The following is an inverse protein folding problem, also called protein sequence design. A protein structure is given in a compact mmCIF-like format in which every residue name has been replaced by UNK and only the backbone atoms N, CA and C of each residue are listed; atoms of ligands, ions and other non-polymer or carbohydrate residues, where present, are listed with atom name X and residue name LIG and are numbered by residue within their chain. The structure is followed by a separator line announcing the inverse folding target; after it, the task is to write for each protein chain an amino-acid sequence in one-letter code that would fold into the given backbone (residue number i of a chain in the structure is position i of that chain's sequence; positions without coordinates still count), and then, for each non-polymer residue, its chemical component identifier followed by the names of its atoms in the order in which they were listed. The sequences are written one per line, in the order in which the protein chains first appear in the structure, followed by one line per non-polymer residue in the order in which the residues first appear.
data_IF_506566751605
#
_entry.id   IF_506566751605
#
_cell.length_a   1.000
_cell.length_b   1.000
_cell.length_c   1.000
_cell.angle_alpha   90.00
_cell.angle_beta   90.00
_cell.angle_gamma   90.00
#
_symmetry.space_group_name_H-M   'P 1'
#
loop_
_entity.id
_entity.type
_entity.pdbx_description
1 polymer ?
#
# COMPACT_ATOMS: atom_id res chain seq x y z
N UNK A 1 50.01 -8.06 -26.68
CA UNK A 1 49.50 -8.33 -25.60
C UNK A 1 49.68 -7.61 -24.07
N UNK A 2 51.01 -7.29 -24.16
CA UNK A 2 51.34 -5.79 -23.12
C UNK A 2 50.79 -4.63 -22.71
N UNK A 3 50.55 -4.45 -24.09
CA UNK A 3 49.72 -2.74 -23.85
C UNK A 3 48.76 -2.96 -23.74
N UNK A 4 47.84 -3.53 -23.88
CA UNK A 4 46.33 -4.12 -23.86
C UNK A 4 46.26 -4.02 -22.10
N UNK A 5 47.18 -4.59 -21.60
CA UNK A 5 47.29 -5.63 -20.13
C UNK A 5 47.17 -3.76 -19.53
N UNK A 6 48.48 -3.34 -20.00
CA UNK A 6 48.76 -1.83 -18.85
C UNK A 6 47.64 -0.72 -19.30
N UNK A 7 46.98 -0.58 -20.60
CA UNK A 7 45.79 0.20 -20.06
C UNK A 7 44.52 -0.36 -20.35
N UNK A 8 44.44 -1.63 -19.74
CA UNK A 8 43.28 -1.99 -18.55
C UNK A 8 43.74 -2.07 -17.12
N UNK A 9 45.16 -2.20 -16.74
CA UNK A 9 45.73 -1.41 -15.22
C UNK A 9 45.35 -0.16 -14.80
N UNK A 10 45.38 0.66 -16.09
CA UNK A 10 45.52 2.06 -15.85
C UNK A 10 43.96 2.63 -15.60
N UNK A 11 43.12 1.95 -16.62
CA UNK A 11 41.94 2.54 -16.42
C UNK A 11 40.81 1.61 -15.80
N UNK A 12 41.04 0.62 -14.92
CA UNK A 12 40.21 -0.24 -14.59
C UNK A 12 38.85 0.29 -13.59
N UNK A 13 39.27 1.50 -12.90
CA UNK A 13 38.35 2.60 -12.29
C UNK A 13 37.30 3.19 -13.34
N UNK A 14 37.93 3.60 -14.23
CA UNK A 14 36.78 3.77 -15.56
C UNK A 14 35.22 2.91 -15.54
N UNK A 15 36.42 1.76 -16.08
CA UNK A 15 35.41 0.27 -16.02
C UNK A 15 34.51 0.53 -14.64
N UNK A 16 35.09 0.29 -13.75
CA UNK A 16 34.24 0.59 -12.16
C UNK A 16 33.17 1.56 -12.41
N UNK A 17 33.49 3.08 -12.59
CA UNK A 17 32.20 3.82 -12.67
C UNK A 17 32.06 3.68 -13.72
N UNK A 18 31.67 2.80 -15.06
CA UNK A 18 31.03 2.35 -16.16
C UNK A 18 29.52 1.19 -16.14
N UNK A 19 30.24 0.76 -14.83
CA UNK A 19 29.40 -0.38 -14.51
C UNK A 19 28.30 0.00 -13.45
N UNK A 20 28.79 0.59 -12.56
CA UNK A 20 28.42 1.19 -11.70
C UNK A 20 26.86 2.34 -12.36
N UNK A 21 27.19 3.21 -13.35
CA UNK A 21 26.28 4.22 -14.02
C UNK A 21 25.62 3.18 -14.65
N UNK A 22 26.14 1.90 -15.67
CA UNK A 22 25.27 1.23 -16.73
C UNK A 22 24.32 0.07 -15.79
N UNK A 23 24.49 -0.59 -14.62
CA UNK A 23 23.47 -1.30 -13.91
C UNK A 23 22.41 -0.77 -13.17
N UNK A 24 22.81 0.85 -12.83
CA UNK A 24 21.34 1.30 -12.55
C UNK A 24 20.59 1.41 -13.43
N UNK A 25 20.72 2.05 -14.55
CA UNK A 25 20.03 2.59 -16.25
C UNK A 25 19.30 1.19 -16.34
N UNK A 26 20.05 -0.08 -16.35
CA UNK A 26 19.35 -1.35 -16.66
C UNK A 26 18.30 -1.69 -15.82
N UNK A 27 18.66 -1.22 -14.60
CA UNK A 27 17.56 -2.32 -13.56
C UNK A 27 16.37 -1.05 -13.86
N UNK A 28 16.50 -0.34 -13.74
CA UNK A 28 15.60 1.07 -13.83
C UNK A 28 14.72 0.58 -15.11
N UNK A 29 15.03 0.01 -16.21
CA UNK A 29 14.26 0.30 -17.20
C UNK A 29 13.40 -1.31 -17.20
N UNK A 30 14.35 -2.42 -16.32
CA UNK A 30 13.23 -3.92 -16.35
C UNK A 30 12.33 -3.57 -15.34
N UNK A 31 10.91 -4.15 -16.38
CA UNK A 31 10.13 -3.97 -15.17
C UNK A 31 9.53 -5.13 -14.04
N UNK A 32 10.78 -5.78 -14.22
CA UNK A 32 11.09 -7.12 -12.92
C UNK A 32 12.01 -6.23 -12.14
N UNK A 33 11.58 -6.45 -10.72
CA UNK A 33 12.14 -5.99 -9.41
C UNK A 33 13.25 -7.04 -8.97
N UNK A 34 13.95 -6.90 -9.85
CA UNK A 34 15.24 -7.57 -9.16
C UNK A 34 16.00 -7.11 -8.15
N UNK A 35 16.13 -7.14 -6.88
CA UNK A 35 16.84 -6.16 -6.15
C UNK A 35 18.49 -6.90 -6.19
N UNK A 36 19.20 -6.44 -7.34
CA UNK A 36 20.49 -6.10 -7.22
C UNK A 36 20.96 -5.09 -5.97
N UNK A 37 20.93 -5.32 -4.99
CA UNK A 37 22.03 -4.60 -3.71
C UNK A 37 23.47 -4.31 -4.02
N UNK A 38 24.32 -3.25 -4.27
CA UNK A 38 23.92 -1.73 -3.81
C UNK A 38 23.07 -1.72 -4.60
N UNK A 39 22.85 -1.52 -6.24
CA UNK A 39 22.76 -0.72 -7.38
C UNK A 39 20.92 -0.84 -7.20
N UNK A 40 20.12 -1.79 -6.38
CA UNK A 40 18.59 -1.41 -6.35
C UNK A 40 18.04 -0.36 -6.22
N UNK A 41 17.30 -0.19 -7.49
CA UNK A 41 15.80 1.39 -7.35
C UNK A 41 15.08 1.02 -6.60
N UNK A 42 15.52 2.09 -5.39
CA UNK A 42 14.79 2.06 -4.50
C UNK A 42 13.08 2.15 -4.94
N UNK A 43 11.92 1.56 -5.07
CA UNK A 43 11.09 2.16 -5.63
C UNK A 43 10.16 2.87 -4.55
N UNK A 44 10.37 3.04 -2.91
CA UNK A 44 10.22 4.18 -2.13
C UNK A 44 9.87 5.68 -2.98
N UNK A 45 11.00 6.10 -4.19
CA UNK A 45 11.09 7.07 -4.16
C UNK A 45 11.44 7.60 -5.66
N UNK A 46 11.37 6.36 -6.19
CA UNK A 46 11.24 6.67 -7.83
C UNK A 46 10.00 6.81 -8.37
N UNK A 47 8.82 6.27 -8.19
CA UNK A 47 7.66 6.66 -8.85
C UNK A 47 6.64 7.70 -7.48
N UNK A 48 5.94 8.66 -8.09
CA UNK A 48 5.21 9.50 -7.10
C UNK A 48 3.86 9.06 -8.11
N UNK A 49 2.71 8.47 -7.23
CA UNK A 49 1.59 8.39 -7.54
C UNK A 49 0.21 9.45 -6.95
N UNK A 50 -0.02 10.41 -8.07
CA UNK A 50 -0.80 11.06 -7.35
C UNK A 50 -2.38 10.85 -7.08
N UNK A 51 -2.31 9.26 -6.99
CA UNK A 51 -3.81 8.85 -6.54
C UNK A 51 -3.55 8.19 -5.15
N UNK A 52 -3.57 7.83 -3.58
CA UNK A 52 -3.72 7.52 -2.97
C UNK A 52 -4.88 7.12 -1.86
N UNK A 53 -4.70 5.92 -0.89
CA UNK A 53 -6.24 6.41 0.25
C UNK A 53 -5.19 5.77 1.14
N UNK A 54 -6.22 5.92 2.30
CA UNK A 54 -5.36 5.66 3.48
C UNK A 54 -7.52 4.80 4.30
N UNK A 55 -7.44 3.84 5.14
CA UNK A 55 -8.30 3.67 6.06
C UNK A 55 -8.44 4.04 7.17
N UNK A 56 -9.82 4.15 7.85
CA UNK A 56 -9.66 4.18 9.08
C UNK A 56 -11.22 3.67 9.83
N UNK A 57 -11.40 3.36 11.05
CA UNK A 57 -12.65 2.65 11.96
C UNK A 57 -12.93 3.41 12.83
N UNK A 58 -14.96 3.16 12.19
CA UNK A 58 -15.42 4.05 13.56
C UNK A 58 -16.66 3.20 14.00
N UNK A 59 -17.06 3.34 14.77
CA UNK A 59 -18.48 3.14 15.60
C UNK A 59 -19.51 3.39 14.45
N UNK A 60 -21.04 2.96 14.55
CA UNK A 60 -22.40 3.19 13.78
C UNK A 60 -22.75 4.86 14.04
N UNK A 61 -21.87 5.55 14.81
CA UNK A 61 -21.93 6.72 15.32
C UNK A 61 -21.71 7.78 14.32
N UNK A 62 -20.68 7.20 13.69
CA UNK A 62 -19.11 7.36 12.46
C UNK A 62 -18.30 8.26 13.84
N UNK A 63 -17.88 8.13 14.99
CA UNK A 63 -16.70 8.87 15.82
C UNK A 63 -15.76 7.73 15.92
N UNK A 64 -14.54 8.08 15.58
CA UNK A 64 -13.31 7.26 15.22
C UNK A 64 -13.26 6.72 16.22
N UNK A 65 -12.21 5.32 15.76
CA UNK A 65 -12.18 4.27 16.96
C UNK A 65 -10.33 4.49 17.25
N UNK A 66 -9.93 4.16 18.16
CA UNK A 66 -8.20 4.16 18.47
C UNK A 66 -7.90 2.63 17.81
N UNK A 67 -7.42 2.46 17.10
CA UNK A 67 -6.71 1.34 15.65
C UNK A 67 -6.18 0.32 17.40
N UNK A 68 -4.91 0.73 17.87
CA UNK A 68 -4.11 -0.12 18.96
C UNK A 68 -4.18 -0.70 20.30
N UNK A 69 -5.29 0.53 20.45
CA UNK A 69 -5.94 0.30 22.07
C UNK A 69 -6.99 -1.21 21.83
N UNK A 70 -7.62 -0.41 20.66
CA UNK A 70 -9.21 -1.48 20.40
C UNK A 70 -8.29 -2.42 19.68
N UNK A 71 -8.16 -2.69 18.71
CA UNK A 71 -7.94 -4.07 17.75
C UNK A 71 -6.26 -4.53 18.36
N UNK A 72 -5.31 -4.27 18.99
CA UNK A 72 -4.17 -4.63 19.04
C UNK A 72 -3.39 -4.67 17.54
N UNK A 73 -3.63 -3.57 16.82
CA UNK A 73 -3.20 -3.62 15.65
C UNK A 73 -2.74 -2.36 15.07
N UNK A 74 -1.73 -2.17 14.11
CA UNK A 74 -1.36 -0.51 13.36
C UNK A 74 -2.64 -0.29 12.06
N UNK A 75 -2.51 0.97 12.08
CA UNK A 75 -3.68 1.60 10.76
C UNK A 75 -3.47 0.75 9.55
N UNK A 76 -1.77 1.03 9.67
CA UNK A 76 -1.35 -0.23 8.56
C UNK A 76 -1.47 -0.94 8.01
N UNK A 77 -1.74 -1.97 9.10
CA UNK A 77 -1.57 -3.45 9.06
C UNK A 77 -3.24 -3.53 8.60
N UNK A 78 -4.37 -2.83 8.57
CA UNK A 78 -5.81 -2.57 8.77
C UNK A 78 -5.77 -2.40 7.11
N UNK A 79 -4.73 -1.32 6.63
CA UNK A 79 -5.16 -0.79 5.26
C UNK A 79 -4.23 -2.72 4.46
N UNK A 80 -3.51 -2.71 4.92
CA UNK A 80 -2.63 -4.28 4.26
C UNK A 80 -3.58 -5.26 4.22
N UNK A 81 -4.53 -5.47 5.22
CA UNK A 81 -5.25 -6.43 4.99
C UNK A 81 -6.35 -6.19 4.05
N UNK A 82 -6.87 -4.79 3.92
CA UNK A 82 -8.29 -4.25 3.07
C UNK A 82 -7.91 -3.96 1.38
N UNK A 83 -6.24 -4.09 1.60
CA UNK A 83 -5.48 -3.92 0.15
C UNK A 83 -5.49 -5.42 -0.22
N UNK A 84 -5.40 -6.54 0.88
CA UNK A 84 -5.32 -7.61 0.08
C UNK A 84 -6.71 -8.08 -0.31
N UNK A 85 -7.53 -7.79 0.33
CA UNK A 85 -8.93 -8.29 0.10
C UNK A 85 -9.44 -7.91 -1.07
N UNK A 86 -9.31 -6.40 -1.53
CA UNK A 86 -9.69 -5.75 -2.60
C UNK A 86 -8.73 -6.64 -3.77
N UNK A 87 -7.62 -7.42 -3.37
CA UNK A 87 -6.43 -7.95 -4.64
C UNK A 87 -7.12 -9.00 -5.04
N UNK A 88 -7.62 -9.83 -4.09
CA UNK A 88 -8.38 -11.14 -4.17
C UNK A 88 -9.46 -11.13 -5.03
N UNK A 89 -10.66 -9.67 -4.59
CA UNK A 89 -11.57 -9.53 -5.79
C UNK A 89 -11.43 -8.92 -6.99
N UNK A 90 -10.42 -8.14 -7.01
CA UNK A 90 -9.95 -7.58 -8.44
C UNK A 90 -10.34 -8.44 -9.84
N UNK A 91 -10.36 -9.71 -9.86
CA UNK A 91 -10.46 -10.70 -10.67
C UNK A 91 -11.70 -10.03 -11.05
N UNK A 92 -12.67 -10.01 -10.03
CA UNK A 92 -14.33 -9.89 -10.55
C UNK A 92 -14.48 -7.85 -11.12
N UNK A 93 -13.36 -7.56 -11.28
CA UNK A 93 -13.54 -6.07 -11.78
C UNK A 93 -13.40 -6.13 -12.97
N UNK A 94 -13.54 -5.83 -13.93
CA UNK A 94 -13.25 -5.08 -15.45
C UNK A 94 -11.36 -4.81 -15.54
N UNK A 95 -10.72 -5.84 -16.76
CA UNK A 95 -9.77 -5.40 -16.51
C UNK A 95 -8.83 -4.14 -16.80
N UNK A 96 -7.68 -4.00 -15.88
CA UNK A 96 -7.37 -2.20 -15.72
C UNK A 96 -7.79 -1.85 -14.66
N UNK A 97 -9.05 -2.27 -14.23
CA UNK A 97 -9.08 -0.85 -12.76
C UNK A 97 -7.90 -1.16 -11.55
N UNK A 98 -7.96 0.12 -10.73
CA UNK A 98 -6.89 -0.11 -10.17
C UNK A 98 -7.77 -0.46 -8.51
N UNK A 99 -7.24 -0.72 -7.65
CA UNK A 99 -7.75 -1.05 -6.24
C UNK A 99 -9.02 0.18 -5.94
N UNK A 100 -7.87 0.58 -5.57
CA UNK A 100 -8.41 2.32 -5.20
C UNK A 100 -9.66 2.25 -5.68
N UNK A 101 -9.76 2.17 -7.07
CA UNK A 101 -11.34 2.59 -8.11
C UNK A 101 -11.91 1.22 -8.26
N UNK A 102 -12.16 0.13 -7.53
CA UNK A 102 -13.01 -0.77 -7.43
C UNK A 102 -14.48 -0.57 -7.51
N UNK A 103 -15.52 -1.18 -8.03
CA UNK A 103 -16.72 -0.74 -7.72
C UNK A 103 -17.22 -1.27 -6.64
N UNK A 104 -18.49 -0.06 -5.82
CA UNK A 104 -18.82 -0.26 -4.51
C UNK A 104 -19.16 -1.48 -3.67
N UNK A 105 -19.41 -2.14 -4.51
CA UNK A 105 -19.81 -3.78 -4.14
C UNK A 105 -18.46 -4.61 -3.95
N UNK A 106 -17.65 -4.54 -4.57
CA UNK A 106 -16.63 -5.27 -4.01
C UNK A 106 -15.60 -5.08 -2.90
N UNK A 107 -16.43 -3.14 -2.91
CA UNK A 107 -15.19 -2.60 -1.21
C UNK A 107 -15.88 -3.07 -0.27
N UNK A 108 -17.03 -3.21 -0.68
CA UNK A 108 -18.07 -3.32 0.59
C UNK A 108 -17.56 -4.68 1.36
N UNK A 109 -17.80 -5.69 0.42
CA UNK A 109 -17.42 -7.28 0.30
C UNK A 109 -16.00 -7.26 1.30
N UNK A 110 -15.32 -6.54 0.62
CA UNK A 110 -13.29 -6.65 1.05
C UNK A 110 -13.23 -5.51 2.59
N UNK A 111 -14.23 -4.89 2.47
CA UNK A 111 -14.45 -3.59 4.00
C UNK A 111 -15.25 -4.81 4.93
N UNK A 112 -15.81 -5.63 4.81
CA UNK A 112 -16.96 -6.62 5.33
C UNK A 112 -15.81 -7.60 5.92
N UNK A 113 -15.55 -8.14 4.62
CA UNK A 113 -14.03 -9.81 5.44
C UNK A 113 -13.10 -8.77 6.31
N UNK A 114 -12.69 -7.62 5.87
CA UNK A 114 -11.31 -6.77 6.72
C UNK A 114 -12.02 -6.89 8.31
N UNK A 115 -13.33 -5.95 8.22
CA UNK A 115 -13.60 -5.88 9.57
C UNK A 115 -13.77 -7.06 10.19
N UNK A 116 -14.70 -8.60 9.73
CA UNK A 116 -14.79 -9.58 10.48
C UNK A 116 -13.67 -10.25 10.80
N UNK A 117 -12.27 -9.91 10.30
CA UNK A 117 -11.12 -10.52 10.47
C UNK A 117 -10.40 -9.54 11.83
N UNK A 118 -10.90 -8.68 11.52
CA UNK A 118 -10.25 -7.75 12.78
C UNK A 118 -11.23 -8.00 14.23
N UNK A 119 -12.72 -8.45 14.09
CA UNK A 119 -13.33 -8.61 15.09
C UNK A 119 -13.13 -10.05 15.90
N UNK A 120 -12.94 -10.87 15.01
CA UNK A 120 -12.21 -12.10 15.76
C UNK A 120 -10.94 -12.05 16.56
N UNK A 121 -10.07 -10.69 16.36
CA UNK A 121 -8.80 -10.90 17.09
C UNK A 121 -9.19 -9.84 18.15
N UNK A 122 -10.43 -9.22 18.20
CA UNK A 122 -10.43 -8.17 19.51
C UNK A 122 -10.53 -9.15 20.69
N UNK A 123 -9.81 -8.36 21.67
CA UNK A 123 -9.63 -8.82 23.14
C UNK A 123 -10.87 -8.18 23.68
N UNK A 124 -11.41 -8.73 24.55
CA UNK A 124 -12.40 -7.79 25.31
C UNK A 124 -12.36 -6.40 25.69
N UNK A 125 -12.19 -5.17 25.16
CA UNK A 125 -11.74 -3.73 24.96
C UNK A 125 -13.12 -2.84 25.61
N UNK A 126 -12.42 -2.11 26.71
CA UNK A 126 -13.45 -1.21 27.03
C UNK A 126 -13.88 0.04 26.55
N UNK A 127 -13.39 -0.28 24.96
CA UNK A 127 -13.35 1.39 24.28
C UNK A 127 -14.48 0.42 23.35
N UNK A 128 -15.33 -0.62 23.44
CA UNK A 128 -16.16 -1.42 22.39
C UNK A 128 -17.83 -1.59 23.31
N UNK A 129 -17.65 -1.17 24.94
CA UNK A 129 -18.76 -1.38 25.20
C UNK A 129 -19.96 -0.46 24.85
N UNK A 130 -20.61 -0.86 24.63
CA UNK A 130 -22.02 -0.22 24.02
C UNK A 130 -22.12 0.02 22.79
N UNK A 131 -20.33 -0.32 21.85
CA UNK A 131 -20.74 -0.06 20.34
C UNK A 131 -21.69 -1.28 20.12
N UNK A 132 -22.56 -1.21 19.14
CA UNK A 132 -23.53 -1.74 17.76
C UNK A 132 -23.11 -2.50 17.13
N UNK A 133 -21.54 -1.42 16.36
CA UNK A 133 -20.95 -1.88 14.93
C UNK A 133 -20.31 -1.30 14.60
N UNK A 134 -19.43 -1.65 14.18
CA UNK A 134 -18.04 -1.23 13.12
C UNK A 134 -18.33 -0.72 11.28
N UNK A 135 -17.81 0.50 11.30
CA UNK A 135 -18.10 1.05 10.24
C UNK A 135 -16.37 1.28 9.46
N UNK A 136 -15.97 0.66 8.58
CA UNK A 136 -14.61 1.03 7.90
C UNK A 136 -14.71 2.12 6.83
N UNK A 137 -13.95 2.90 7.03
CA UNK A 137 -14.02 4.59 5.93
C UNK A 137 -12.56 4.24 4.97
N UNK A 138 -13.03 4.61 3.81
CA UNK A 138 -11.90 4.90 2.29
C UNK A 138 -11.89 6.44 2.84
N UNK A 139 -10.38 6.92 3.14
CA UNK A 139 -10.24 8.33 2.34
C UNK A 139 -9.28 8.27 1.12
N UNK A 140 -9.98 8.84 -0.01
CA UNK A 140 -9.28 8.66 -0.96
C UNK A 140 -8.54 10.07 -0.84
N UNK A 141 -7.24 10.34 -1.83
CA UNK A 141 -6.77 11.57 -1.70
C UNK A 141 -5.93 11.36 -3.05
N UNK A 142 -6.08 12.77 -3.59
CA UNK A 142 -5.50 13.43 -4.90
C UNK A 142 -4.62 14.31 -4.77
N UNK A 143 -3.68 14.23 -5.62
CA UNK A 143 -2.77 15.20 -5.58
C UNK A 143 -3.18 15.75 -7.43
N UNK A 144 -2.69 17.10 -7.71
CA UNK A 144 -3.40 17.31 -9.05
C UNK A 144 -2.04 18.84 -9.59
N UNK A 145 -0.90 18.37 -8.50
CA UNK A 145 0.06 19.55 -8.87
C UNK A 145 0.02 20.47 -7.97
N UNK A 146 -1.11 21.20 -7.64
CA UNK A 146 -0.90 22.11 -6.84
C UNK A 146 -1.57 22.08 -5.66
N UNK A 147 -2.78 21.19 -5.31
CA UNK A 147 -3.77 20.73 -4.18
C UNK A 147 -3.92 19.09 -4.04
N UNK A 148 -3.70 19.31 -2.63
CA UNK A 148 -4.58 17.70 -2.00
C UNK A 148 -5.51 17.85 -1.95
N UNK A 149 -6.41 17.53 -2.67
CA UNK A 149 -7.96 16.96 -1.77
C UNK A 149 -8.12 15.41 -1.42
N UNK A 150 -9.06 15.44 -0.41
CA UNK A 150 -9.20 14.34 0.09
C UNK A 150 -11.15 14.33 0.07
N UNK A 151 -11.28 12.96 -0.20
CA UNK A 151 -12.80 12.62 -0.15
C UNK A 151 -12.57 11.31 1.03
N UNK A 152 -13.84 11.34 2.19
CA UNK A 152 -13.99 9.75 3.00
C UNK A 152 -15.18 9.71 2.47
N UNK A 153 -14.91 8.26 2.04
CA UNK A 153 -16.21 7.63 1.98
C UNK A 153 -16.44 6.30 2.68
N UNK A 154 -17.53 5.95 3.78
CA UNK A 154 -18.04 4.58 4.15
C UNK A 154 -18.00 3.88 3.01
N UNK A 155 -17.01 2.62 3.37
CA UNK A 155 -16.67 1.30 2.19
C UNK A 155 -17.39 -0.10 2.83
N UNK A 156 -17.83 -0.31 4.09
CA UNK A 156 -18.45 -1.38 4.64
C UNK A 156 -18.67 -1.11 5.86
N UNK A 157 -19.65 -2.24 6.87
CA UNK A 157 -19.88 -1.81 8.22
C UNK A 157 -19.95 -3.69 8.33
N UNK A 158 -20.15 -3.63 9.89
CA UNK A 158 -20.49 -5.01 10.44
C UNK A 158 -21.27 -4.74 11.76
N UNK A 159 -22.42 -5.47 12.30
CA UNK A 159 -22.51 -5.15 13.77
C UNK A 159 -21.83 -6.48 14.83
N UNK A 160 -21.61 -5.57 15.83
CA UNK A 160 -20.89 -6.33 16.62
C UNK A 160 -21.82 -7.00 17.65
N UNK A 161 -21.40 -8.79 18.00
CA UNK A 161 -22.21 -9.70 18.44
C UNK A 161 -22.81 -8.77 19.88
#
# INVERSE_FOLDING_TARGET
MALLRRLLFRFHWALVLLMGAVIPLITAKTDKPGEFYPFSNFPMYSSFEPDTYLVYITDLEDKPLAISPVFGTSASDIKKTYDRKLGELKSRAPKGTRKANLPAPLKQEAAAETLTALVKRITPSPHLIGKTGLRLHQVDIHYDGDLLTQRSTPVGQISLP
#
